data_IF_491471272713
#
_entry.id   IF_491471272713
#
_cell.length_a   1.000
_cell.length_b   1.000
_cell.length_c   1.000
_cell.angle_alpha   90.00
_cell.angle_beta   90.00
_cell.angle_gamma   90.00
#
_symmetry.space_group_name_H-M   'P 1'
#
loop_
_entity.id
_entity.type
_entity.pdbx_description
1 polymer ?
#
# COMPACT_ATOMS: atom_id res chain seq x y z
N UNK A 1 10.54 -13.12 -13.20
CA UNK A 1 10.08 -11.93 -12.09
C UNK A 1 9.42 -12.51 -10.92
N UNK A 2 10.01 -12.19 -10.13
CA UNK A 2 10.21 -12.82 -8.18
C UNK A 2 9.00 -11.60 -7.24
N UNK A 3 7.88 -11.64 -7.36
CA UNK A 3 7.09 -11.52 -6.20
C UNK A 3 7.89 -11.75 -5.14
N UNK A 4 8.28 -10.83 -4.55
CA UNK A 4 8.59 -11.04 -3.22
C UNK A 4 7.12 -11.20 -2.18
N UNK A 5 6.89 -12.43 -1.58
CA UNK A 5 6.31 -12.59 -0.40
C UNK A 5 6.83 -11.85 0.55
N UNK A 6 7.14 -10.78 1.14
CA UNK A 6 7.44 -10.36 2.57
C UNK A 6 6.68 -11.49 3.66
N UNK A 7 7.51 -12.45 4.17
CA UNK A 7 7.20 -12.99 5.16
C UNK A 7 7.85 -12.54 6.72
N UNK A 8 7.89 -11.73 7.15
CA UNK A 8 8.58 -10.96 8.47
C UNK A 8 7.69 -12.40 9.62
N UNK A 9 8.47 -13.27 10.01
CA UNK A 9 8.66 -14.36 11.03
C UNK A 9 10.31 -14.35 11.43
N UNK A 10 10.47 -13.32 12.65
CA UNK A 10 11.31 -14.24 13.77
C UNK A 10 10.47 -15.94 14.21
N UNK A 11 11.18 -16.25 14.24
CA UNK A 11 10.83 -17.82 14.29
C UNK A 11 10.02 -18.40 14.23
N UNK A 12 10.17 -20.12 13.81
CA UNK A 12 8.67 -20.92 13.76
C UNK A 12 7.71 -21.06 12.59
N UNK A 13 8.52 -21.99 12.06
CA UNK A 13 7.34 -22.46 10.96
C UNK A 13 5.90 -22.90 11.65
N UNK A 14 5.02 -22.74 11.28
CA UNK A 14 3.79 -22.39 11.57
C UNK A 14 2.93 -21.53 10.49
N UNK A 15 2.07 -22.19 9.70
CA UNK A 15 1.37 -21.69 8.90
C UNK A 15 0.47 -20.76 8.82
N UNK A 16 1.28 -19.18 9.20
CA UNK A 16 0.18 -17.90 9.65
C UNK A 16 0.07 -17.52 8.13
N UNK A 17 -1.06 -17.35 7.20
CA UNK A 17 -1.09 -16.29 6.58
C UNK A 17 -0.49 -15.37 6.80
N UNK A 18 0.16 -14.10 6.68
CA UNK A 18 0.77 -12.89 7.59
C UNK A 18 0.27 -11.82 6.99
N UNK A 19 -0.88 -11.27 7.00
CA UNK A 19 -0.89 -9.80 6.90
C UNK A 19 0.20 -8.68 7.56
N UNK A 20 0.52 -8.50 6.99
CA UNK A 20 1.74 -7.35 7.76
C UNK A 20 1.13 -5.92 7.75
N UNK A 21 0.72 -5.54 9.05
CA UNK A 21 0.16 -4.27 9.13
C UNK A 21 0.85 -3.29 8.64
N UNK A 22 2.23 -3.52 9.22
CA UNK A 22 2.96 -2.01 8.65
C UNK A 22 4.75 -2.86 8.12
N UNK A 23 4.62 -1.84 6.82
CA UNK A 23 6.03 -2.16 6.07
C UNK A 23 7.17 -1.20 6.58
N UNK A 24 8.12 -1.10 6.93
CA UNK A 24 9.10 0.26 6.80
C UNK A 24 10.00 0.38 5.85
N UNK A 25 11.17 1.03 5.91
CA UNK A 25 11.84 0.96 5.27
C UNK A 25 13.33 0.49 5.53
N UNK A 26 13.55 0.06 6.94
CA UNK A 26 14.17 -0.82 7.70
C UNK A 26 13.84 -2.14 7.06
N UNK A 27 12.83 -2.90 7.13
CA UNK A 27 12.30 -4.18 7.01
C UNK A 27 12.65 -4.22 5.53
N UNK A 28 12.91 -3.21 4.84
CA UNK A 28 13.14 -3.43 3.10
C UNK A 28 14.97 -3.29 2.86
N UNK A 29 15.38 -2.25 3.84
CA UNK A 29 16.93 -2.25 3.72
C UNK A 29 17.40 -3.46 4.08
N UNK A 30 16.96 -4.10 4.62
CA UNK A 30 17.37 -5.73 5.81
C UNK A 30 17.06 -6.75 4.35
N UNK A 31 15.74 -6.71 3.94
CA UNK A 31 15.46 -7.14 2.86
C UNK A 31 16.31 -6.90 1.36
N UNK A 32 16.82 -6.12 0.99
CA UNK A 32 17.41 -5.37 0.16
C UNK A 32 18.74 -5.77 -0.19
N UNK A 33 19.56 -5.54 1.20
CA UNK A 33 21.12 -6.13 1.54
C UNK A 33 21.16 -7.49 1.49
N UNK A 34 19.94 -8.71 1.82
CA UNK A 34 20.22 -9.92 1.72
C UNK A 34 20.12 -10.21 -0.05
N UNK A 35 18.99 -9.66 -0.83
CA UNK A 35 18.34 -10.19 -2.27
C UNK A 35 19.26 -9.01 -3.13
N UNK A 36 20.12 -8.06 -2.80
CA UNK A 36 21.20 -7.19 -3.45
C UNK A 36 20.46 -6.71 -4.88
N UNK A 37 18.82 -6.44 -4.74
CA UNK A 37 18.00 -6.22 -5.58
C UNK A 37 17.00 -5.37 -4.97
N UNK A 38 16.65 -3.95 -5.00
CA UNK A 38 14.86 -3.93 -4.54
C UNK A 38 13.97 -4.60 -4.93
N UNK A 39 12.64 -4.97 -4.06
CA UNK A 39 11.70 -5.69 -4.02
C UNK A 39 10.81 -5.49 -5.51
N UNK A 40 9.62 -6.34 -5.37
CA UNK A 40 7.92 -5.73 -5.65
C UNK A 40 7.46 -6.55 -4.53
N UNK A 41 6.78 -5.65 -3.98
CA UNK A 41 5.80 -6.00 -2.65
C UNK A 41 4.36 -6.86 -3.57
N UNK A 42 4.49 -7.83 -2.80
CA UNK A 42 2.87 -8.61 -3.15
C UNK A 42 2.49 -8.53 -1.87
N UNK A 43 1.25 -7.33 -1.61
CA UNK A 43 0.49 -6.75 -0.37
C UNK A 43 -0.84 -7.67 0.29
N UNK A 44 -0.67 -8.17 0.95
CA UNK A 44 -1.97 -8.74 1.28
C UNK A 44 -2.83 -8.33 1.96
N UNK A 45 -2.91 -6.79 2.69
CA UNK A 45 -3.42 -5.81 3.77
C UNK A 45 -4.91 -5.96 3.41
N UNK A 46 -5.29 -6.33 2.32
CA UNK A 46 -6.90 -6.51 2.03
C UNK A 46 -7.35 -7.78 1.66
N UNK A 47 -6.29 -8.71 1.46
CA UNK A 47 -6.84 -10.36 1.46
C UNK A 47 -7.54 -10.83 2.44
N UNK A 48 -9.22 -11.51 1.80
CA UNK A 48 -9.84 -12.17 2.52
C UNK A 48 -9.95 -13.96 2.19
N UNK A 49 -9.53 -14.26 1.50
CA UNK A 49 -9.42 -15.81 1.12
C UNK A 49 -9.09 -16.89 2.31
N UNK A 50 -8.24 -16.22 3.55
CA UNK A 50 -8.26 -17.07 4.08
C UNK A 50 -8.99 -17.20 5.33
N UNK A 51 -9.97 -15.78 5.32
CA UNK A 51 -11.29 -16.01 6.71
C UNK A 51 -12.63 -15.88 5.91
N UNK A 52 -13.90 -16.27 5.13
CA UNK A 52 -15.21 -16.19 4.84
C UNK A 52 -15.56 -15.83 5.88
N UNK A 53 -15.06 -15.05 6.74
CA UNK A 53 -16.40 -13.87 7.60
C UNK A 53 -16.05 -12.78 7.64
N UNK A 54 -14.92 -12.16 7.35
CA UNK A 54 -13.60 -10.96 7.08
C UNK A 54 -14.43 -10.32 5.36
N UNK A 55 -14.43 -9.19 5.90
CA UNK A 55 -14.81 -8.26 4.74
C UNK A 55 -13.67 -6.87 4.94
N UNK A 56 -12.89 -6.70 4.38
CA UNK A 56 -11.50 -5.43 4.22
C UNK A 56 -11.47 -4.56 3.32
N UNK A 57 -12.77 -3.74 3.45
CA UNK A 57 -13.32 -2.17 3.18
C UNK A 57 -12.41 -1.14 3.54
N UNK A 58 -10.79 -1.34 4.88
CA UNK A 58 -10.23 -0.36 4.74
C UNK A 58 -9.53 0.56 4.05
N UNK A 59 -8.94 1.51 4.09
CA UNK A 59 -7.84 1.97 2.97
C UNK A 59 -6.57 1.35 2.80
N UNK A 60 -5.73 1.74 1.78
CA UNK A 60 -4.74 0.80 2.03
C UNK A 60 -3.91 2.22 3.19
N UNK A 61 -3.01 1.39 4.41
CA UNK A 61 -2.40 2.34 4.99
C UNK A 61 -1.17 1.33 5.40
N UNK A 62 0.05 1.69 6.17
CA UNK A 62 1.29 1.44 7.22
C UNK A 62 2.18 1.09 6.04
N UNK A 63 2.54 1.76 5.24
CA UNK A 63 3.18 1.61 3.85
C UNK A 63 3.66 3.18 3.96
N UNK A 64 4.94 3.77 4.30
CA UNK A 64 5.07 5.05 4.53
C UNK A 64 5.63 5.71 3.01
N UNK A 65 5.30 6.88 2.45
CA UNK A 65 6.02 7.38 1.11
C UNK A 65 7.19 7.02 0.93
N UNK A 66 8.14 6.97 2.17
CA UNK A 66 9.48 6.93 1.79
C UNK A 66 9.86 5.49 1.58
N UNK A 67 8.60 4.78 1.69
CA UNK A 67 9.12 3.04 1.01
C UNK A 67 9.41 2.75 -0.34
N UNK A 68 8.91 3.80 -0.73
CA UNK A 68 9.17 3.81 -2.33
C UNK A 68 10.30 3.75 -3.26
N UNK A 69 11.44 4.77 -2.76
CA UNK A 69 12.93 4.67 -3.15
C UNK A 69 13.60 3.11 -2.70
N UNK A 70 12.93 2.29 -1.86
CA UNK A 70 13.37 0.89 -1.67
C UNK A 70 12.53 -0.45 -2.39
N UNK A 71 11.68 0.04 -2.93
CA UNK A 71 11.10 -0.98 -3.89
C UNK A 71 10.87 -0.55 -5.56
N UNK A 72 10.22 -1.59 -6.23
CA UNK A 72 10.26 -1.55 -7.68
C UNK A 72 8.76 -1.38 -7.79
N UNK A 73 7.93 -1.45 -6.94
CA UNK A 73 6.63 -1.45 -7.06
C UNK A 73 5.75 -2.37 -6.22
N UNK A 74 4.59 -1.85 -5.97
CA UNK A 74 3.64 -2.76 -5.07
C UNK A 74 2.40 -3.58 -5.90
N UNK A 75 1.93 -4.92 -5.72
CA UNK A 75 1.34 -5.67 -6.62
C UNK A 75 -0.07 -5.67 -5.38
N UNK A 76 -1.04 -5.15 -5.04
CA UNK A 76 -1.98 -5.83 -3.74
C UNK A 76 -2.93 -6.96 -4.05
N UNK A 77 -2.64 -7.68 -3.17
CA UNK A 77 -4.00 -8.89 -3.28
C UNK A 77 -5.27 -8.39 -2.87
N UNK A 78 -5.98 -8.19 -3.19
CA UNK A 78 -7.53 -7.58 -2.99
C UNK A 78 -8.18 -8.76 -2.39
N UNK A 79 -9.40 -8.12 -1.71
CA UNK A 79 -10.92 -9.07 -1.79
C UNK A 79 -11.13 -10.04 -2.75
N UNK A 80 -12.17 -10.93 -2.23
CA UNK A 80 -12.04 -12.07 -3.42
C UNK A 80 -13.58 -11.32 -4.25
N UNK A 81 -14.72 -10.52 -3.49
CA UNK A 81 -15.48 -10.19 -3.74
C UNK A 81 -14.82 -8.65 -4.80
N UNK A 82 -15.25 -8.72 -6.00
CA UNK A 82 -14.81 -7.42 -6.63
C UNK A 82 -15.35 -6.25 -6.29
N UNK A 83 -16.39 -6.01 -5.52
CA UNK A 83 -16.92 -4.61 -5.54
C UNK A 83 -16.20 -4.11 -4.20
N UNK A 84 -16.06 -4.77 -3.38
CA UNK A 84 -15.60 -4.19 -2.17
C UNK A 84 -13.84 -4.04 -2.18
N UNK A 85 -13.21 -4.27 -3.25
CA UNK A 85 -12.13 -3.41 -3.83
C UNK A 85 -12.53 -1.99 -4.24
N UNK A 86 -12.74 -1.58 -4.62
CA UNK A 86 -13.06 0.19 -4.78
C UNK A 86 -11.90 0.74 -4.00
N UNK A 87 -12.58 0.63 -2.44
CA UNK A 87 -11.78 1.84 -1.49
C UNK A 87 -9.85 1.13 -1.50
N UNK A 88 -10.01 0.03 -0.85
CA UNK A 88 -8.32 -0.37 -1.28
C UNK A 88 -7.59 0.06 -2.72
N UNK A 89 -8.36 0.00 -3.88
CA UNK A 89 -7.54 0.15 -4.97
C UNK A 89 -7.17 1.72 -5.24
N UNK A 90 -8.91 2.23 -4.80
CA UNK A 90 -8.12 3.87 -5.19
C UNK A 90 -7.59 4.18 -4.00
N UNK A 91 -7.95 4.27 -2.82
CA UNK A 91 -6.55 4.62 -2.00
C UNK A 91 -5.24 4.39 -2.23
N UNK A 92 -4.53 3.02 -2.37
CA UNK A 92 -3.33 3.00 -3.14
C UNK A 92 -3.15 3.86 -4.17
N UNK A 93 -4.37 3.97 -5.38
CA UNK A 93 -3.84 4.92 -6.28
C UNK A 93 -3.35 5.90 -5.55
N UNK A 94 -4.31 6.68 -4.77
CA UNK A 94 -3.89 8.13 -4.24
C UNK A 94 -2.59 8.47 -3.39
N UNK A 95 -1.87 7.04 -2.75
CA UNK A 95 -0.89 6.75 -2.50
C UNK A 95 0.10 6.77 -3.38
N UNK A 96 0.56 6.01 -4.55
CA UNK A 96 0.81 6.23 -6.03
C UNK A 96 1.20 7.74 -6.18
N UNK A 97 0.13 8.15 -6.77
CA UNK A 97 0.06 9.88 -6.79
C UNK A 97 0.41 10.53 -6.12
N UNK A 98 0.51 10.58 -5.00
CA UNK A 98 1.69 11.49 -4.03
C UNK A 98 3.53 10.98 -4.03
N UNK A 99 3.54 9.59 -4.63
CA UNK A 99 5.06 9.56 -4.78
C UNK A 99 5.10 10.22 -6.10
N UNK A 100 4.55 10.08 -7.40
CA UNK A 100 4.91 10.68 -8.52
C UNK A 100 4.89 12.51 -8.06
N UNK A 101 3.99 13.24 -7.26
CA UNK A 101 4.34 14.47 -7.26
C UNK A 101 5.29 14.75 -6.33
N UNK A 102 5.98 13.84 -5.13
CA UNK A 102 7.05 14.04 -4.58
C UNK A 102 8.49 14.23 -5.69
N UNK A 103 8.06 13.16 -6.23
CA UNK A 103 9.28 12.53 -7.58
C UNK A 103 9.34 14.08 -8.32
N UNK A 104 8.19 14.35 -8.96
CA UNK A 104 8.09 16.10 -9.43
C UNK A 104 9.14 16.85 -8.95
N UNK A 105 8.59 17.13 -7.39
CA UNK A 105 9.18 18.26 -6.96
C UNK A 105 10.19 18.29 -6.39
N UNK A 106 11.16 17.14 -6.25
CA UNK A 106 12.23 17.05 -6.20
C UNK A 106 13.02 17.30 -7.30
N UNK A 107 12.88 17.35 -8.37
CA UNK A 107 13.34 17.21 -9.79
C UNK A 107 13.49 19.45 -10.11
N UNK A 108 12.21 19.53 -9.51
CA UNK A 108 12.25 21.38 -9.79
C UNK A 108 12.63 21.98 -8.83
N UNK A 109 13.57 21.95 -8.07
CA UNK A 109 14.23 22.20 -6.91
C UNK A 109 13.89 24.01 -6.15
N UNK A 110 12.12 23.28 -5.72
CA UNK A 110 11.46 25.08 -5.39
C UNK A 110 11.48 24.15 -4.06
N UNK A 111 12.45 24.47 -3.16
CA UNK A 111 12.70 24.02 -1.62
C UNK A 111 11.62 24.77 -0.45
N UNK A 112 11.07 25.58 -1.00
CA UNK A 112 10.06 27.05 -0.05
C UNK A 112 8.97 26.91 -0.24
N UNK A 113 8.33 25.55 -0.63
CA UNK A 113 6.76 25.46 -0.99
C UNK A 113 6.67 23.77 -0.27
N UNK A 114 7.67 23.34 0.10
CA UNK A 114 7.42 21.60 0.13
C UNK A 114 7.37 21.16 1.22
N UNK A 115 6.92 21.94 2.69
CA UNK A 115 6.77 21.57 3.93
C UNK A 115 5.32 20.56 4.39
N UNK A 116 4.36 21.57 3.65
CA UNK A 116 2.99 20.95 3.86
C UNK A 116 2.18 20.25 2.85
N UNK A 117 2.30 19.75 1.65
CA UNK A 117 1.54 18.89 0.98
C UNK A 117 2.19 17.44 0.53
N UNK A 118 3.15 16.77 0.93
CA UNK A 118 3.33 15.68 0.60
C UNK A 118 3.25 14.41 1.31
N UNK A 119 2.80 14.61 2.65
CA UNK A 119 2.07 13.74 3.37
C UNK A 119 0.88 12.35 2.66
N UNK A 120 1.07 11.26 2.76
CA UNK A 120 -0.21 10.36 2.72
C UNK A 120 -0.91 10.72 4.06
N UNK A 121 -2.31 11.19 3.99
CA UNK A 121 -3.08 10.60 5.09
C UNK A 121 -4.24 10.26 4.76
N UNK A 122 -4.03 8.74 5.95
CA UNK A 122 -4.76 7.57 5.53
C UNK A 122 -6.17 8.00 5.61
N UNK A 123 -7.19 9.01 6.71
CA UNK A 123 -8.06 9.07 6.89
C UNK A 123 -8.77 10.22 5.96
N UNK A 124 -7.89 10.73 5.26
CA UNK A 124 -8.55 12.23 3.87
C UNK A 124 -8.60 11.01 3.15
N UNK A 125 -7.76 9.72 2.53
CA UNK A 125 -7.61 9.13 1.20
C UNK A 125 -8.97 8.10 1.19
N UNK A 126 -9.29 7.75 2.54
CA UNK A 126 -10.73 7.29 2.67
C UNK A 126 -11.80 7.51 2.59
N UNK A 127 -11.70 9.05 3.52
CA UNK A 127 -13.05 9.63 2.94
C UNK A 127 -13.24 10.07 1.90
N UNK A 128 -12.31 10.42 1.26
CA UNK A 128 -12.36 10.54 -0.65
C UNK A 128 -12.81 9.80 -1.15
N UNK A 129 -12.64 8.76 -0.63
CA UNK A 129 -12.57 7.20 -1.52
C UNK A 129 -14.82 7.33 -1.68
N UNK A 130 -14.44 7.27 -0.38
CA UNK A 130 -16.01 7.00 0.03
C UNK A 130 -17.01 8.07 -0.90
N UNK A 131 -16.67 9.27 -0.65
CA UNK A 131 -17.32 10.11 -2.13
C UNK A 131 -17.14 9.71 -2.87
N UNK A 132 -16.16 9.32 -3.98
CA UNK A 132 -16.07 9.03 -5.21
C UNK A 132 -16.80 7.89 -5.23
N UNK A 133 -17.02 7.05 -4.30
CA UNK A 133 -17.43 5.37 -4.68
C UNK A 133 -19.10 5.60 -4.51
N UNK A 134 -20.00 6.84 -3.90
CA UNK A 134 -21.34 6.76 -3.50
C UNK A 134 -22.11 7.01 -4.65
N UNK A 135 -21.23 6.97 -5.29
CA UNK A 135 -22.47 7.98 -6.65
C UNK A 135 -22.71 6.05 -7.33
N UNK A 136 -21.83 5.45 -7.11
CA UNK A 136 -22.58 4.15 -7.97
C UNK A 136 -22.89 3.25 -7.11
N UNK A 137 -23.78 3.39 -6.05
CA UNK A 137 -24.59 2.93 -5.34
C UNK A 137 -26.36 3.74 -5.93
N UNK A 138 -26.20 4.78 -6.70
CA UNK A 138 -27.26 5.41 -7.28
C UNK A 138 -27.62 4.63 -8.26
N UNK A 139 -26.86 3.19 -8.95
CA UNK A 139 -26.92 2.99 -10.03
C UNK A 139 -27.61 1.60 -10.09
N UNK A 140 -27.95 1.10 -8.90
CA UNK A 140 -28.28 0.20 -8.57
C UNK A 140 -29.77 -0.18 -8.35
#
# INVERSE_FOLDING_TARGET
MFALLIKISSSNWTRYFLTVYNITVSHLLSINNILKRRVIIWDNLNADDYDQRRLCMGPYTGRSLNISNEINGILLNPNCEFELNFIPLNTLGQWFKLININEKDNNYNNKDFIKTSSIYEVNKAFEKSLIDWLPEFNKI
#
